data_IF_160061112654
#
_entry.id   IF_160061112654
#
_cell.length_a   1.000
_cell.length_b   1.000
_cell.length_c   1.000
_cell.angle_alpha   90.00
_cell.angle_beta   90.00
_cell.angle_gamma   90.00
#
_symmetry.space_group_name_H-M   'P 1'
#
loop_
_entity.id
_entity.type
_entity.pdbx_description
1 polymer ?
#
# COMPACT_ATOMS: atom_id res chain seq x y z
N UNK A 1 -2.07 23.07 -37.52
CA UNK A 1 -1.71 21.80 -37.97
C UNK A 1 -0.91 21.39 -37.26
N UNK A 2 -1.83 19.78 -37.46
CA UNK A 2 -0.84 18.34 -36.69
C UNK A 2 0.52 17.90 -37.61
N UNK A 3 1.28 18.02 -36.66
CA UNK A 3 2.61 17.82 -37.75
C UNK A 3 2.17 16.08 -37.37
N UNK A 4 1.92 15.89 -38.50
CA UNK A 4 1.77 14.30 -38.51
C UNK A 4 3.28 13.32 -38.14
N UNK A 5 3.65 12.84 -37.29
CA UNK A 5 4.85 11.87 -36.90
C UNK A 5 4.87 11.08 -38.64
N UNK A 6 6.11 11.22 -38.92
CA UNK A 6 6.73 10.69 -40.08
C UNK A 6 7.39 9.24 -39.80
N UNK A 7 7.94 9.33 -38.93
CA UNK A 7 8.56 7.65 -37.78
C UNK A 7 7.98 6.44 -38.08
N UNK A 8 8.53 5.27 -38.34
CA UNK A 8 8.11 4.31 -39.10
C UNK A 8 7.84 3.67 -37.28
N UNK A 9 7.02 2.52 -37.18
CA UNK A 9 6.64 1.75 -36.13
C UNK A 9 8.02 1.43 -34.63
N UNK A 10 8.87 0.90 -36.06
CA UNK A 10 10.21 0.75 -35.09
C UNK A 10 11.00 1.68 -34.85
N UNK A 11 11.13 3.19 -35.52
CA UNK A 11 11.70 4.05 -34.87
C UNK A 11 10.55 4.67 -33.79
N UNK A 12 9.80 4.56 -33.47
CA UNK A 12 8.68 4.84 -32.37
C UNK A 12 8.62 3.68 -31.05
N UNK A 13 9.47 2.61 -31.51
CA UNK A 13 9.64 1.85 -30.41
C UNK A 13 10.21 2.68 -29.58
N UNK A 14 9.81 2.31 -27.87
CA UNK A 14 10.43 2.61 -26.72
C UNK A 14 11.58 1.03 -25.98
N UNK A 15 12.39 1.18 -26.13
CA UNK A 15 13.63 0.22 -25.53
C UNK A 15 14.19 0.68 -24.03
N UNK A 16 13.99 -0.03 -22.76
CA UNK A 16 14.26 -0.26 -21.50
C UNK A 16 13.57 -1.15 -20.80
N UNK A 17 14.19 -1.04 -19.43
CA UNK A 17 13.77 -2.10 -18.39
C UNK A 17 12.62 -1.55 -17.17
N UNK A 18 11.31 -2.31 -17.68
CA UNK A 18 9.70 -2.41 -16.92
C UNK A 18 9.77 -3.36 -16.01
N UNK A 19 8.75 -3.19 -15.06
CA UNK A 19 8.71 -4.34 -14.29
C UNK A 19 7.09 -4.99 -14.99
N UNK A 20 7.21 -6.38 -14.91
CA UNK A 20 6.13 -7.10 -15.24
C UNK A 20 4.70 -6.24 -15.34
N UNK A 21 4.48 -5.37 -14.42
CA UNK A 21 3.22 -5.46 -14.47
C UNK A 21 3.10 -3.63 -15.12
N UNK A 22 3.74 -2.84 -15.69
CA UNK A 22 3.45 -1.88 -16.50
C UNK A 22 3.85 -2.54 -17.95
N UNK A 23 4.30 -3.76 -17.97
CA UNK A 23 4.15 -3.88 -19.50
C UNK A 23 2.99 -4.21 -20.19
N UNK A 24 2.45 -5.20 -18.95
CA UNK A 24 1.11 -5.77 -18.96
C UNK A 24 0.11 -4.61 -19.04
N UNK A 25 0.09 -3.66 -18.43
CA UNK A 25 -0.59 -2.29 -18.65
C UNK A 25 -0.52 -1.92 -19.79
N UNK A 26 1.00 -2.09 -20.47
CA UNK A 26 0.95 -1.21 -21.97
C UNK A 26 0.19 -2.00 -22.66
N UNK A 27 0.34 -2.93 -22.54
CA UNK A 27 -0.47 -3.59 -24.07
C UNK A 27 -1.88 -3.45 -23.84
N UNK A 28 -2.96 -3.76 -22.74
CA UNK A 28 -3.87 -3.69 -22.59
C UNK A 28 -4.34 -2.34 -22.74
N UNK A 29 -3.54 -1.00 -23.38
CA UNK A 29 -3.69 0.44 -23.67
C UNK A 29 -3.69 0.34 -25.17
N UNK A 30 -3.10 -1.05 -25.51
CA UNK A 30 -2.71 -1.64 -27.23
C UNK A 30 -1.55 -1.09 -27.35
N UNK A 31 -0.86 -1.01 -26.99
CA UNK A 31 0.66 -0.93 -27.25
C UNK A 31 1.82 -2.90 -27.90
N UNK A 32 2.36 -3.05 -28.51
CA UNK A 32 2.71 -3.96 -28.62
C UNK A 32 4.03 -4.42 -28.19
N UNK A 33 4.23 -5.67 -28.04
CA UNK A 33 6.23 -5.80 -27.35
C UNK A 33 6.63 -6.39 -28.91
N UNK A 34 7.63 -6.17 -28.85
CA UNK A 34 8.50 -6.24 -30.33
C UNK A 34 9.08 -6.89 -30.12
N UNK A 35 10.02 -6.55 -28.82
CA UNK A 35 11.45 -8.04 -28.53
C UNK A 35 11.47 -8.03 -27.12
N UNK A 36 12.05 -8.70 -26.81
CA UNK A 36 12.72 -8.72 -25.45
C UNK A 36 13.90 -9.81 -24.89
N UNK A 37 14.61 -8.62 -24.64
CA UNK A 37 16.29 -9.30 -24.14
C UNK A 37 16.15 -10.34 -23.16
N UNK A 38 15.77 -9.45 -22.02
CA UNK A 38 15.81 -10.33 -21.01
C UNK A 38 14.57 -10.28 -19.87
N UNK A 39 13.83 -11.48 -18.60
CA UNK A 39 13.10 -11.31 -17.86
C UNK A 39 13.61 -12.15 -16.77
N UNK A 40 13.58 -11.46 -15.48
CA UNK A 40 14.10 -11.63 -14.41
C UNK A 40 12.96 -12.11 -13.47
N UNK A 41 12.66 -13.64 -13.14
CA UNK A 41 12.01 -13.74 -11.99
C UNK A 41 12.14 -14.07 -11.02
N UNK A 42 11.25 -13.27 -10.03
CA UNK A 42 11.60 -13.98 -8.71
C UNK A 42 10.22 -14.14 -7.95
N UNK A 43 10.84 -15.24 -6.80
CA UNK A 43 9.56 -15.19 -5.61
C UNK A 43 9.00 -13.93 -5.06
N UNK A 44 7.67 -13.90 -5.20
CA UNK A 44 7.12 -12.84 -4.48
C UNK A 44 5.85 -13.30 -3.32
N UNK A 45 6.02 -13.24 -2.46
CA UNK A 45 5.42 -13.38 -1.21
C UNK A 45 4.50 -11.85 -0.83
N UNK A 46 3.33 -12.39 -0.99
CA UNK A 46 2.14 -11.47 -0.81
C UNK A 46 1.11 -11.46 0.69
N UNK A 47 0.94 -10.30 1.43
CA UNK A 47 0.32 -10.25 3.01
C UNK A 47 -1.43 -11.07 2.51
N UNK A 48 -1.64 -11.58 3.10
CA UNK A 48 -3.34 -12.26 3.22
C UNK A 48 -3.89 -11.63 3.71
N UNK A 49 -5.03 -10.90 3.03
CA UNK A 49 -5.96 -10.18 4.51
C UNK A 49 -6.87 -11.05 5.56
N UNK A 50 -7.35 -12.40 4.54
CA UNK A 50 -8.14 -13.23 5.42
C UNK A 50 -7.00 -14.29 6.52
N UNK A 51 -6.32 -14.84 6.08
CA UNK A 51 -5.78 -15.42 7.08
C UNK A 51 -4.56 -14.21 8.02
N UNK A 52 -4.24 -13.36 7.44
CA UNK A 52 -3.73 -12.03 8.18
C UNK A 52 -1.98 -12.90 8.39
N UNK A 53 -1.66 -13.49 7.60
CA UNK A 53 -0.38 -14.04 7.56
C UNK A 53 0.56 -13.89 6.07
N UNK A 54 2.03 -13.50 5.82
CA UNK A 54 2.62 -13.38 4.84
C UNK A 54 2.94 -12.61 4.90
N UNK A 55 3.76 -11.60 3.60
CA UNK A 55 4.39 -10.82 3.06
C UNK A 55 5.47 -10.25 4.27
N UNK A 56 6.67 -9.35 3.41
CA UNK A 56 7.89 -9.11 4.18
C UNK A 56 7.76 -8.32 5.60
N UNK A 57 6.65 -7.51 5.47
CA UNK A 57 6.54 -6.28 6.42
C UNK A 57 5.27 -6.25 7.09
N UNK A 58 4.89 -7.38 7.90
CA UNK A 58 3.31 -7.49 8.59
C UNK A 58 3.63 -6.81 9.58
N UNK A 59 4.49 -7.17 10.31
CA UNK A 59 5.00 -6.59 12.22
C UNK A 59 4.94 -5.14 11.73
N UNK A 60 6.24 -4.37 10.77
CA UNK A 60 6.25 -3.35 11.17
C UNK A 60 5.20 -2.17 10.43
N UNK A 61 4.17 -2.86 9.50
CA UNK A 61 3.32 -1.75 9.22
C UNK A 61 2.68 -2.03 10.23
N UNK A 62 1.99 -3.62 11.10
CA UNK A 62 0.87 -3.14 12.22
C UNK A 62 1.28 -2.71 13.19
N UNK A 63 2.53 -2.46 13.33
CA UNK A 63 3.21 -1.50 14.98
C UNK A 63 3.52 -0.23 14.30
N UNK A 64 3.38 0.26 13.51
CA UNK A 64 3.36 1.64 13.27
C UNK A 64 1.55 1.97 12.74
N UNK A 65 1.00 1.34 12.05
CA UNK A 65 -0.65 1.13 12.10
C UNK A 65 -0.88 1.68 13.51
N UNK A 66 -0.79 0.62 14.21
CA UNK A 66 -0.86 1.06 16.04
C UNK A 66 -1.09 2.25 16.53
N UNK A 67 0.11 2.57 16.63
CA UNK A 67 0.99 3.64 17.40
C UNK A 67 -0.07 5.24 16.39
N UNK A 68 0.16 5.00 14.88
CA UNK A 68 -0.86 5.89 14.19
C UNK A 68 -2.14 5.93 14.71
N UNK A 69 -2.97 5.12 14.99
CA UNK A 69 -4.32 4.95 14.64
C UNK A 69 -4.66 5.42 16.58
N UNK A 70 -3.87 4.84 17.24
CA UNK A 70 -3.69 5.08 18.70
C UNK A 70 -4.08 6.94 19.33
N UNK A 71 -2.87 7.25 18.23
CA UNK A 71 -2.71 8.53 18.73
C UNK A 71 -3.72 9.09 17.83
N UNK A 72 -4.48 9.08 16.97
CA UNK A 72 -5.46 10.02 16.54
C UNK A 72 -6.45 9.85 17.24
N UNK A 73 -6.46 9.56 18.61
CA UNK A 73 -7.58 9.25 19.72
C UNK A 73 -9.05 8.77 19.33
N UNK A 74 -10.07 8.86 20.02
CA UNK A 74 -11.79 8.28 19.52
C UNK A 74 -11.88 9.07 18.63
N UNK A 75 -12.93 7.99 17.90
CA UNK A 75 -14.26 8.60 17.00
C UNK A 75 -14.69 9.66 17.54
N UNK A 76 -15.90 10.64 17.01
CA UNK A 76 -16.09 11.42 17.66
C UNK A 76 -17.84 10.89 18.44
N UNK A 77 -17.98 9.53 17.82
CA UNK A 77 -18.91 8.82 17.98
C UNK A 77 -19.24 7.81 18.86
N UNK A 78 -17.76 7.59 19.43
CA UNK A 78 -17.07 6.76 20.44
C UNK A 78 -17.34 7.21 21.77
N UNK A 79 -19.10 7.16 22.38
CA UNK A 79 -19.07 7.90 23.81
C UNK A 79 -19.14 6.65 24.86
N UNK A 80 -19.71 5.88 24.47
CA UNK A 80 -19.81 4.53 25.23
C UNK A 80 -18.66 3.99 25.59
N UNK A 81 -18.94 2.60 26.01
CA UNK A 81 -17.81 1.82 26.02
C UNK A 81 -17.90 0.71 25.14
N UNK A 82 -19.43 0.37 24.81
CA UNK A 82 -19.77 -0.17 23.51
C UNK A 82 -18.91 0.00 22.43
N UNK A 83 -19.40 1.09 22.35
CA UNK A 83 -18.75 1.78 20.25
C UNK A 83 -17.54 1.85 20.64
N UNK A 84 -16.52 1.96 21.89
CA UNK A 84 -15.55 1.88 21.90
C UNK A 84 -14.73 0.46 21.64
N UNK A 85 -15.89 -0.31 22.35
CA UNK A 85 -14.97 -2.33 21.82
C UNK A 85 -15.08 -2.50 20.31
N UNK A 86 -16.62 -2.15 20.19
CA UNK A 86 -17.01 -2.01 18.59
C UNK A 86 -15.96 -1.66 17.75
N UNK A 87 -15.45 -0.21 17.96
CA UNK A 87 -14.76 0.10 16.89
C UNK A 87 -12.97 -0.10 17.31
N UNK A 88 -12.61 -0.70 18.50
CA UNK A 88 -11.73 -1.57 18.24
C UNK A 88 -11.78 -2.84 17.44
N UNK A 89 -12.77 -3.98 17.62
CA UNK A 89 -13.19 -4.89 17.00
C UNK A 89 -13.34 -4.87 15.42
N UNK A 90 -13.89 -3.90 14.96
CA UNK A 90 -13.72 -3.25 13.76
C UNK A 90 -12.98 -3.04 13.06
N UNK A 91 -11.50 -2.67 13.54
CA UNK A 91 -10.59 -2.05 13.64
C UNK A 91 -9.44 -3.67 13.35
N UNK A 92 -9.60 -4.23 14.23
CA UNK A 92 -8.83 -5.79 13.95
C UNK A 92 -9.47 -6.72 13.22
N UNK A 93 -10.61 -6.26 12.85
CA UNK A 93 -11.38 -7.16 11.55
C UNK A 93 -10.93 -6.65 10.48
N UNK A 94 -11.09 -5.15 10.20
CA UNK A 94 -10.37 -4.69 8.93
C UNK A 94 -8.63 -4.59 8.75
N UNK A 95 -8.48 -4.06 9.49
CA UNK A 95 -7.08 -3.97 9.55
C UNK A 95 -5.92 -4.84 9.91
N UNK A 96 -6.22 -6.25 11.12
CA UNK A 96 -5.47 -6.70 11.66
C UNK A 96 -4.69 -6.44 12.78
N UNK A 97 -5.19 -5.88 13.09
CA UNK A 97 -4.06 -4.72 14.03
C UNK A 97 -5.12 -4.39 15.07
N UNK A 98 -4.10 -5.31 16.51
CA UNK A 98 -5.18 -4.78 17.69
C UNK A 98 -4.85 -3.68 18.50
N UNK A 99 -5.46 -3.18 18.91
CA UNK A 99 -5.91 -1.39 19.27
C UNK A 99 -5.75 -1.78 21.16
N UNK A 100 -4.74 -0.80 21.93
CA UNK A 100 -5.29 -0.73 23.30
C UNK A 100 -6.12 0.17 23.62
N UNK A 101 -7.26 0.05 24.40
CA UNK A 101 -8.14 1.25 24.35
C UNK A 101 -7.82 2.09 25.12
N UNK A 102 -6.70 1.73 26.24
CA UNK A 102 -5.87 3.06 27.51
C UNK A 102 -5.10 4.07 26.93
N UNK A 103 -4.43 2.87 25.31
CA UNK A 103 -3.50 3.81 24.59
C UNK A 103 -3.89 4.89 23.86
N UNK A 104 -5.44 4.88 23.57
CA UNK A 104 -5.66 5.74 22.91
C UNK A 104 -6.26 7.10 23.28
N UNK A 105 -5.35 7.85 22.67
CA UNK A 105 -5.03 9.42 23.33
C UNK A 105 -5.20 10.66 21.60
N UNK A 106 -5.61 11.34 22.02
CA UNK A 106 -5.18 12.23 20.54
C UNK A 106 -3.92 12.62 21.31
N UNK A 107 -2.80 12.53 20.26
CA UNK A 107 -1.68 13.47 20.10
C UNK A 107 -0.78 13.37 18.86
N UNK A 108 -0.65 14.40 18.56
CA UNK A 108 -0.33 14.92 17.10
C UNK A 108 1.02 14.46 16.48
N UNK A 109 2.29 14.60 17.64
CA UNK A 109 3.48 13.98 17.74
C UNK A 109 3.68 12.71 17.78
N UNK A 110 2.69 11.83 18.08
CA UNK A 110 2.83 10.37 18.46
C UNK A 110 2.36 9.75 17.32
N UNK A 111 1.62 10.56 16.62
CA UNK A 111 0.58 10.25 15.66
C UNK A 111 1.86 10.38 14.13
N UNK A 112 2.76 11.66 14.12
CA UNK A 112 3.46 11.68 13.36
C UNK A 112 4.56 10.91 13.32
N UNK A 113 4.48 10.38 14.27
CA UNK A 113 5.70 9.39 14.39
C UNK A 113 5.52 7.65 13.92
N UNK A 114 4.20 7.67 14.06
CA UNK A 114 3.27 6.56 13.74
C UNK A 114 2.89 6.62 11.89
N UNK A 115 2.95 7.62 11.39
CA UNK A 115 2.65 8.33 10.07
C UNK A 115 3.91 8.31 9.29
N UNK A 116 5.30 8.32 9.88
CA UNK A 116 6.11 9.00 9.23
C UNK A 116 6.87 7.45 8.81
N UNK A 117 6.93 6.90 9.25
CA UNK A 117 7.62 4.82 9.40
C UNK A 117 6.59 4.23 7.62
N UNK A 118 5.03 4.85 7.84
CA UNK A 118 4.32 4.18 6.84
C UNK A 118 4.50 4.86 5.52
N UNK A 119 4.29 6.15 5.55
CA UNK A 119 4.63 6.68 4.44
C UNK A 119 6.21 7.33 3.85
N UNK A 120 7.04 7.38 4.31
CA UNK A 120 8.48 7.11 3.94
C UNK A 120 8.83 5.70 4.03
N UNK A 121 9.06 4.83 2.81
CA UNK A 121 9.71 4.02 2.67
C UNK A 121 11.12 3.88 3.62
N UNK A 122 11.41 3.82 4.82
CA UNK A 122 12.35 3.19 5.51
C UNK A 122 11.94 1.58 5.42
N UNK A 123 12.19 1.40 4.02
CA UNK A 123 12.39 0.03 3.49
C UNK A 123 13.10 0.51 1.99
#
# INVERSE_FOLDING_TARGET
>A
MSNECVHNHEERAISGTWVIDEILKALEKGYKMIEIYEIWKYETVQYDHNTKTGGLFPEYISNFLKIKQQASGWPADCKSIVEKEKYITEYFDKEGVSLCADEIEYNPGRRQIGKNPLNSRLI
#
